data_IF_722527780190
#
_entry.id   IF_722527780190
#
_cell.length_a   1.000
_cell.length_b   1.000
_cell.length_c   1.000
_cell.angle_alpha   90.00
_cell.angle_beta   90.00
_cell.angle_gamma   90.00
#
_symmetry.space_group_name_H-M   'P 1'
#
loop_
_entity.id
_entity.type
_entity.pdbx_description
1 polymer ?
#
# COMPACT_ATOMS: atom_id res chain seq x y z
N UNK A 1 -41.97 -42.54 -23.45
CA UNK A 1 -41.26 -40.85 -24.01
C UNK A 1 -40.16 -40.68 -22.47
N UNK A 2 -39.37 -41.13 -22.66
CA UNK A 2 -38.40 -40.21 -21.11
C UNK A 2 -38.14 -39.07 -21.95
N UNK A 3 -38.76 -37.75 -21.12
CA UNK A 3 -38.34 -36.79 -21.09
C UNK A 3 -36.68 -36.45 -20.61
N UNK A 4 -35.50 -35.69 -21.34
CA UNK A 4 -34.92 -35.97 -20.58
C UNK A 4 -34.35 -34.45 -20.15
N UNK A 5 -34.85 -34.51 -19.14
CA UNK A 5 -34.38 -32.58 -18.26
C UNK A 5 -32.82 -32.34 -18.36
N UNK A 6 -32.24 -31.53 -19.30
CA UNK A 6 -31.25 -31.29 -19.63
C UNK A 6 -31.18 -29.68 -18.80
N UNK A 7 -30.36 -29.97 -17.59
CA UNK A 7 -29.91 -28.81 -16.65
C UNK A 7 -28.73 -27.56 -17.37
N UNK A 8 -29.31 -26.71 -17.20
CA UNK A 8 -28.89 -25.89 -18.29
C UNK A 8 -27.61 -25.14 -16.83
N UNK A 9 -26.28 -25.55 -16.41
CA UNK A 9 -26.03 -24.56 -15.43
C UNK A 9 -25.32 -23.35 -16.27
N UNK A 10 -25.88 -22.32 -15.90
CA UNK A 10 -25.77 -21.11 -16.39
C UNK A 10 -24.13 -20.07 -15.24
N UNK A 11 -23.18 -20.52 -15.51
CA UNK A 11 -21.64 -19.86 -14.79
C UNK A 11 -21.81 -18.44 -15.28
N UNK A 12 -22.11 -17.64 -13.89
CA UNK A 12 -22.28 -16.53 -13.71
C UNK A 12 -20.89 -16.29 -13.62
N UNK A 13 -19.93 -16.08 -14.50
CA UNK A 13 -18.91 -15.36 -14.02
C UNK A 13 -19.13 -13.83 -13.60
N UNK A 14 -19.10 -13.61 -12.32
CA UNK A 14 -18.76 -12.42 -11.88
C UNK A 14 -17.54 -11.90 -12.27
N UNK A 15 -17.27 -11.41 -13.41
CA UNK A 15 -16.19 -10.27 -14.06
C UNK A 15 -16.18 -9.29 -13.09
N UNK A 16 -15.31 -9.34 -11.98
CA UNK A 16 -15.28 -7.47 -11.32
C UNK A 16 -14.22 -6.83 -12.09
N UNK A 17 -15.07 -6.25 -12.82
CA UNK A 17 -14.79 -5.09 -13.87
C UNK A 17 -13.68 -4.09 -12.85
N UNK A 18 -12.46 -4.26 -13.00
CA UNK A 18 -11.23 -2.74 -12.49
C UNK A 18 -12.46 -1.72 -13.32
N UNK A 19 -12.32 -0.56 -12.51
CA UNK A 19 -12.64 0.67 -12.31
C UNK A 19 -11.84 1.32 -13.69
N UNK A 20 -12.88 1.74 -14.49
CA UNK A 20 -12.26 2.31 -15.56
C UNK A 20 -10.61 3.38 -15.16
N UNK A 21 -10.04 4.00 -15.95
CA UNK A 21 -8.93 4.54 -15.68
C UNK A 21 -9.43 6.14 -15.81
N UNK A 22 -11.22 6.18 -16.29
CA UNK A 22 -11.61 7.07 -16.67
C UNK A 22 -12.20 7.73 -15.49
N UNK A 23 -12.79 6.56 -14.95
CA UNK A 23 -13.40 6.62 -13.29
C UNK A 23 -12.36 6.63 -11.51
N UNK A 24 -11.58 6.49 -12.32
CA UNK A 24 -10.07 7.16 -11.37
C UNK A 24 -9.65 8.44 -11.15
N UNK A 25 -9.85 9.29 -12.15
CA UNK A 25 -9.55 10.44 -12.64
C UNK A 25 -10.56 11.43 -11.91
N UNK A 26 -10.36 12.14 -10.73
CA UNK A 26 -11.44 12.76 -9.46
C UNK A 26 -11.11 14.50 -10.13
N UNK A 27 -12.32 15.19 -10.36
CA UNK A 27 -11.86 16.55 -10.35
C UNK A 27 -12.46 16.95 -9.31
N UNK A 28 -12.01 18.03 -8.74
CA UNK A 28 -12.28 19.05 -7.82
C UNK A 28 -12.78 19.95 -8.12
N UNK A 29 -14.08 19.39 -7.72
CA UNK A 29 -15.34 20.17 -8.57
C UNK A 29 -16.45 21.27 -6.86
N UNK A 30 -16.41 22.31 -6.68
CA UNK A 30 -16.38 23.18 -5.57
C UNK A 30 -17.99 23.13 -5.73
N UNK A 31 -19.14 22.47 -6.25
CA UNK A 31 -20.49 22.24 -6.42
C UNK A 31 -20.77 20.84 -5.18
N UNK A 32 -20.25 20.40 -5.23
CA UNK A 32 -19.86 19.04 -4.30
C UNK A 32 -19.10 19.10 -3.11
N UNK A 33 -18.69 20.37 -2.85
CA UNK A 33 -18.46 20.95 -1.10
C UNK A 33 -19.79 20.22 -0.43
N UNK A 34 -19.48 19.97 0.93
CA UNK A 34 -20.41 19.55 1.83
C UNK A 34 -20.23 20.56 2.99
N UNK A 35 -20.89 21.67 3.21
CA UNK A 35 -21.05 22.93 4.46
C UNK A 35 -21.23 22.12 5.70
N UNK A 36 -20.28 22.21 6.64
CA UNK A 36 -20.29 21.75 7.92
C UNK A 36 -19.34 22.63 8.31
N UNK A 37 -20.23 23.16 10.46
CA UNK A 37 -20.05 24.20 11.15
C UNK A 37 -19.00 23.25 12.45
N UNK A 38 -17.98 23.53 13.03
CA UNK A 38 -17.66 23.19 13.90
C UNK A 38 -16.75 21.90 13.69
N UNK A 39 -15.99 21.60 12.29
CA UNK A 39 -15.36 20.36 12.26
C UNK A 39 -13.88 20.53 13.45
N UNK A 40 -14.08 18.93 14.13
CA UNK A 40 -13.25 18.96 15.35
C UNK A 40 -13.54 20.03 16.57
N UNK A 41 -14.98 20.73 16.47
CA UNK A 41 -14.82 21.88 17.71
C UNK A 41 -14.62 23.42 16.78
N UNK A 42 -13.57 23.28 15.77
CA UNK A 42 -13.24 24.38 15.07
C UNK A 42 -14.06 25.63 14.76
N UNK A 43 -13.86 27.14 14.59
CA UNK A 43 -14.52 28.04 14.63
C UNK A 43 -15.03 28.02 13.13
N UNK A 44 -16.40 28.28 13.18
CA UNK A 44 -17.14 28.52 11.85
C UNK A 44 -17.31 27.54 11.33
N UNK A 45 -17.33 27.41 9.31
CA UNK A 45 -17.88 26.51 8.86
C UNK A 45 -16.69 26.57 7.53
N UNK A 46 -16.95 25.27 6.76
CA UNK A 46 -15.84 24.67 6.06
C UNK A 46 -16.85 24.13 5.19
N UNK A 47 -16.20 24.16 3.49
CA UNK A 47 -16.92 23.11 2.42
C UNK A 47 -15.92 22.14 1.94
N UNK A 48 -16.16 21.13 2.13
CA UNK A 48 -15.16 20.20 1.33
C UNK A 48 -15.97 18.66 0.99
N UNK A 49 -15.44 18.12 0.43
CA UNK A 49 -15.58 16.48 -0.74
C UNK A 49 -14.42 15.41 -0.58
N UNK A 50 -14.25 14.27 -0.25
CA UNK A 50 -13.58 13.49 -0.16
C UNK A 50 -13.31 13.07 -2.08
N UNK A 51 -12.41 13.42 -2.47
CA UNK A 51 -11.55 13.15 -3.87
C UNK A 51 -11.24 11.58 -4.38
N UNK A 52 -10.12 10.90 -2.94
CA UNK A 52 -9.81 9.43 -3.34
C UNK A 52 -10.30 9.02 -1.50
N UNK A 53 -10.73 7.92 -1.54
CA UNK A 53 -10.78 6.90 -0.37
C UNK A 53 -10.97 5.85 -0.14
N UNK A 54 -10.49 5.37 1.38
CA UNK A 54 -9.95 4.19 1.48
C UNK A 54 -10.30 2.96 1.22
N UNK A 55 -11.13 2.65 -0.03
CA UNK A 55 -11.34 1.58 -1.15
C UNK A 55 -10.68 2.12 -2.42
N UNK A 56 -10.14 3.20 -2.81
CA UNK A 56 -9.68 3.08 -4.06
C UNK A 56 -8.05 2.18 -4.13
N UNK A 57 -7.73 2.50 -2.87
CA UNK A 57 -6.43 1.77 -2.74
C UNK A 57 -6.32 0.74 -1.88
N UNK A 58 -5.39 -0.40 -2.42
CA UNK A 58 -5.23 -1.58 -1.16
C UNK A 58 -4.46 -1.22 0.37
N UNK A 59 -3.78 -0.26 0.03
CA UNK A 59 -2.77 -0.36 1.26
C UNK A 59 -3.64 0.63 2.04
N UNK A 60 -2.91 1.26 3.25
CA UNK A 60 -4.20 2.00 4.72
C UNK A 60 -4.43 3.37 4.24
N UNK A 61 -4.21 3.58 2.98
CA UNK A 61 -4.73 4.99 2.59
C UNK A 61 -6.05 5.10 3.17
N UNK A 62 -6.36 5.96 3.56
CA UNK A 62 -7.59 6.68 4.35
C UNK A 62 -8.71 7.14 3.68
N UNK A 63 -7.78 8.78 2.64
CA UNK A 63 -9.01 9.43 2.36
C UNK A 63 -7.41 10.81 1.57
N UNK A 64 -8.15 11.28 0.42
CA UNK A 64 -7.73 12.82 -0.04
C UNK A 64 -8.95 13.76 0.30
N UNK A 65 -9.30 14.94 1.22
CA UNK A 65 -10.15 15.14 1.08
C UNK A 65 -9.49 16.70 0.52
N UNK A 66 -10.53 17.51 0.13
CA UNK A 66 -10.46 18.96 -0.66
C UNK A 66 -11.13 19.79 -0.28
N UNK A 67 -11.36 21.41 -0.18
CA UNK A 67 -12.25 22.05 0.23
C UNK A 67 -12.10 23.50 0.22
N UNK A 68 -12.96 24.24 1.29
CA UNK A 68 -12.51 25.75 1.41
C UNK A 68 -12.75 25.77 3.24
N UNK A 69 -11.88 26.25 3.69
CA UNK A 69 -12.11 26.63 5.19
C UNK A 69 -12.26 28.36 4.79
N UNK A 70 -13.58 28.66 5.15
CA UNK A 70 -14.19 30.48 5.37
C UNK A 70 -12.99 30.80 6.02
N UNK A 71 -13.73 32.80 5.98
CA UNK A 71 -12.81 33.24 6.85
C UNK A 71 -13.52 33.20 7.95
N UNK A 72 -12.32 33.23 9.08
CA UNK A 72 -12.15 33.57 10.39
C UNK A 72 -13.09 31.84 11.08
N UNK A 73 -13.14 31.00 10.00
CA UNK A 73 -12.99 29.34 10.30
C UNK A 73 -12.26 28.54 9.97
N UNK A 74 -12.35 27.41 10.77
CA UNK A 74 -10.70 26.46 11.05
C UNK A 74 -11.69 24.70 10.97
N UNK A 75 -10.56 23.97 11.65
CA UNK A 75 -10.80 22.82 12.02
C UNK A 75 -10.10 22.83 13.38
N UNK A 76 -10.49 22.53 14.62
CA UNK A 76 -10.51 22.61 16.11
C UNK A 76 -9.35 21.77 16.01
N UNK A 77 -8.65 22.00 17.33
CA UNK A 77 -7.27 21.38 17.96
C UNK A 77 -7.67 19.92 18.71
N UNK A 78 -7.04 19.03 17.75
CA UNK A 78 -7.44 17.34 17.96
C UNK A 78 -6.15 16.39 17.71
N UNK A 79 -6.33 15.60 18.36
CA UNK A 79 -5.09 14.69 18.21
C UNK A 79 -5.84 13.06 17.38
N UNK A 80 -5.28 12.30 16.47
CA UNK A 80 -4.67 11.16 15.90
C UNK A 80 -3.69 10.27 16.66
N UNK A 81 -4.26 8.79 16.90
CA UNK A 81 -3.75 8.26 17.76
C UNK A 81 -3.53 6.59 16.67
N UNK A 82 -4.25 6.47 15.90
CA UNK A 82 -3.69 5.74 14.80
C UNK A 82 -3.82 5.99 13.12
N UNK A 83 -3.67 7.49 13.24
CA UNK A 83 -3.82 8.02 11.81
C UNK A 83 -2.91 9.22 11.89
N UNK A 84 -2.17 9.31 10.44
CA UNK A 84 -1.06 10.15 10.38
C UNK A 84 -2.05 11.17 9.02
N UNK A 85 -2.09 12.27 9.45
CA UNK A 85 -2.93 13.13 8.34
C UNK A 85 -1.37 14.01 7.60
N UNK A 86 -1.84 14.83 6.69
CA UNK A 86 -1.38 15.83 6.11
C UNK A 86 -2.15 16.99 5.62
N UNK A 87 -1.89 18.38 5.69
CA UNK A 87 -2.52 19.09 4.94
C UNK A 87 -1.49 20.17 4.11
N UNK A 88 -2.30 20.42 3.05
CA UNK A 88 -1.73 21.21 2.13
C UNK A 88 -2.83 22.69 2.03
N UNK A 89 -2.04 23.34 2.32
CA UNK A 89 -2.89 25.15 2.44
C UNK A 89 -2.08 25.69 0.35
N UNK A 90 -3.32 25.33 -0.48
CA UNK A 90 -3.37 25.64 -1.70
C UNK A 90 -3.43 27.68 -2.40
N UNK A 91 -3.92 27.88 -1.25
CA UNK A 91 -4.12 29.59 -1.72
C UNK A 91 -4.28 30.37 0.03
N UNK A 92 -4.15 31.23 -0.08
CA UNK A 92 -4.12 32.01 1.05
C UNK A 92 -2.85 31.93 2.14
N UNK A 93 -3.45 31.76 3.34
CA UNK A 93 -2.54 31.99 4.55
C UNK A 93 -3.25 31.44 5.57
N UNK A 94 -2.72 30.46 6.76
CA UNK A 94 -3.37 30.03 7.88
C UNK A 94 -2.75 29.85 8.94
N UNK A 95 -3.37 29.83 10.29
CA UNK A 95 -2.40 29.97 11.54
C UNK A 95 -2.45 28.19 11.71
N UNK A 96 -1.49 27.73 11.48
CA UNK A 96 -1.19 26.97 12.00
C UNK A 96 -1.20 25.78 13.17
N UNK A 97 -1.37 25.07 14.09
CA UNK A 97 -0.67 24.38 15.36
C UNK A 97 -0.56 23.13 15.31
N UNK A 98 0.93 23.18 16.02
CA UNK A 98 1.02 21.56 15.98
C UNK A 98 1.21 21.41 17.54
N UNK A 99 1.11 20.58 18.35
CA UNK A 99 1.18 20.34 20.06
C UNK A 99 1.20 22.08 20.84
N UNK A 100 0.02 22.72 20.16
CA UNK A 100 -0.02 23.76 21.12
C UNK A 100 0.89 25.35 20.62
N UNK A 101 1.73 24.74 19.75
CA UNK A 101 2.90 25.90 19.05
C UNK A 101 2.20 26.41 17.61
N UNK A 102 1.61 27.02 17.55
CA UNK A 102 0.57 28.29 16.91
C UNK A 102 1.62 29.35 15.74
N UNK A 103 2.06 28.57 14.34
CA UNK A 103 2.50 29.87 13.18
C UNK A 103 1.64 30.18 11.88
N UNK A 104 2.20 31.06 11.51
CA UNK A 104 1.82 31.50 9.82
C UNK A 104 2.38 30.77 9.41
N UNK A 105 1.58 29.81 8.24
CA UNK A 105 1.80 29.25 7.24
C UNK A 105 1.07 29.85 5.67
N UNK A 106 2.19 30.17 4.63
CA UNK A 106 1.43 30.45 3.45
C UNK A 106 1.34 29.69 2.46
N UNK A 107 0.33 29.60 1.49
CA UNK A 107 0.58 28.66 0.45
C UNK A 107 1.30 28.74 -0.53
N UNK A 108 1.68 28.02 -1.06
CA UNK A 108 1.71 26.45 -1.05
C UNK A 108 2.56 26.13 0.40
N UNK A 109 1.73 25.36 0.84
CA UNK A 109 2.09 24.72 1.80
C UNK A 109 2.03 23.80 2.37
N UNK A 110 2.52 22.85 2.87
CA UNK A 110 2.50 21.20 3.78
C UNK A 110 3.07 20.77 4.71
N UNK A 111 1.99 20.24 5.67
CA UNK A 111 2.09 20.37 6.93
C UNK A 111 1.97 18.62 7.41
N UNK A 112 2.82 18.00 7.70
CA UNK A 112 2.40 16.92 7.81
C UNK A 112 2.49 16.92 9.86
N UNK A 113 0.63 16.51 9.81
CA UNK A 113 0.66 16.26 11.15
C UNK A 113 1.09 14.39 11.70
N UNK A 114 1.77 14.23 12.90
CA UNK A 114 2.36 12.63 12.31
C UNK A 114 1.41 12.31 13.47
N UNK A 115 1.73 10.53 13.79
CA UNK A 115 0.95 10.12 15.49
C UNK A 115 1.60 10.33 16.63
N UNK A 116 -0.12 10.99 17.18
CA UNK A 116 0.27 11.59 18.52
C UNK A 116 0.15 12.70 18.92
N UNK A 117 0.65 13.58 17.59
CA UNK A 117 1.06 14.91 17.66
C UNK A 117 -0.55 16.09 17.43
N UNK A 118 -0.73 16.65 18.57
CA UNK A 118 -2.20 17.61 18.13
C UNK A 118 -1.96 18.37 17.66
N UNK A 119 -3.22 18.95 16.36
CA UNK A 119 -2.99 20.05 15.41
C UNK A 119 -4.20 20.63 14.90
N UNK A 120 -4.31 21.71 14.91
CA UNK A 120 -5.74 22.60 14.11
C UNK A 120 -4.66 23.69 13.17
N UNK A 121 -5.78 24.09 12.72
CA UNK A 121 -5.88 25.11 11.36
C UNK A 121 -6.95 26.17 11.73
N UNK A 122 -6.39 27.53 11.33
CA UNK A 122 -7.28 28.71 11.82
C UNK A 122 -6.91 29.70 10.38
N UNK A 123 -8.33 29.93 9.69
CA UNK A 123 -8.05 30.88 9.14
C UNK A 123 -8.62 32.06 9.41
N UNK A 124 -7.25 32.79 9.92
CA UNK A 124 -7.64 34.07 10.58
C UNK A 124 -8.07 35.39 9.66
N UNK A 125 -7.78 35.06 7.83
CA UNK A 125 -7.82 36.06 7.31
C UNK A 125 -9.54 36.16 7.09
N UNK A 126 -9.92 37.52 6.01
CA UNK A 126 -11.08 37.83 5.64
C UNK A 126 -11.54 36.89 4.24
N UNK A 127 -10.69 35.90 3.62
CA UNK A 127 -10.80 35.55 2.23
C UNK A 127 -10.88 33.93 2.76
N UNK A 128 -11.49 33.32 1.95
CA UNK A 128 -11.48 31.75 2.04
C UNK A 128 -10.20 30.95 1.71
N UNK A 129 -9.65 29.98 2.58
CA UNK A 129 -8.06 29.38 2.24
C UNK A 129 -8.85 27.78 1.62
N UNK A 130 -8.10 27.56 0.19
CA UNK A 130 -7.85 26.53 -0.32
C UNK A 130 -6.93 25.26 0.65
N UNK A 131 -7.40 23.90 0.40
CA UNK A 131 -6.68 23.29 1.53
C UNK A 131 -6.81 21.24 0.66
N UNK A 132 -5.76 20.91 0.91
CA UNK A 132 -6.03 19.17 1.11
C UNK A 132 -5.90 18.57 1.89
N UNK A 133 -6.85 17.65 2.49
CA UNK A 133 -6.11 16.42 3.45
C UNK A 133 -5.63 15.25 2.67
N UNK A 134 -4.54 14.78 3.44
CA UNK A 134 -4.28 13.40 3.07
C UNK A 134 -4.25 12.65 4.09
N UNK A 135 -4.88 11.82 4.35
CA UNK A 135 -4.43 10.63 5.75
C UNK A 135 -4.11 9.04 5.37
N UNK A 136 -2.95 8.67 6.51
CA UNK A 136 -2.96 7.00 6.43
C UNK A 136 -3.04 6.80 7.56
N UNK A 137 -3.82 5.77 7.91
CA UNK A 137 -4.05 4.62 9.27
C UNK A 137 -3.15 4.11 9.46
N UNK A 138 -2.53 3.49 10.46
CA UNK A 138 -2.16 2.27 10.86
C UNK A 138 -2.61 0.49 10.68
N UNK A 139 -4.03 0.71 10.62
CA UNK A 139 -5.14 -0.31 10.20
C UNK A 139 -5.66 -0.08 8.78
N UNK A 140 -6.18 -0.57 7.94
CA UNK A 140 -7.20 0.05 6.59
C UNK A 140 -8.39 0.29 7.27
N UNK A 141 -9.05 1.42 7.00
CA UNK A 141 -10.18 2.13 6.61
C UNK A 141 -10.31 2.33 8.73
N UNK A 142 -9.70 2.37 9.51
CA UNK A 142 -10.00 2.92 10.77
C UNK A 142 -9.57 4.24 10.53
N UNK A 143 -10.50 4.80 11.07
CA UNK A 143 -10.53 6.48 11.48
C UNK A 143 -10.34 6.25 13.24
N UNK A 144 -9.50 7.60 13.52
CA UNK A 144 -9.75 8.26 14.92
C UNK A 144 -9.71 9.45 14.92
N UNK A 145 -10.47 9.77 16.10
CA UNK A 145 -9.61 11.49 16.46
C UNK A 145 -10.20 11.63 17.88
N UNK A 146 -9.69 12.77 18.53
CA UNK A 146 -9.60 13.15 20.09
C UNK A 146 -9.78 14.73 20.13
N UNK A 147 -10.97 15.53 20.26
CA UNK A 147 -11.05 16.72 19.70
C UNK A 147 -10.94 17.65 21.09
N UNK A 148 -10.22 18.37 21.74
CA UNK A 148 -9.90 19.23 22.58
C UNK A 148 -11.22 20.30 22.85
N UNK A 149 -11.95 20.83 21.74
CA UNK A 149 -12.71 21.59 22.12
C UNK A 149 -12.27 22.79 22.05
N UNK A 150 -11.64 22.77 21.62
CA UNK A 150 -10.21 24.58 21.51
C UNK A 150 -10.45 24.55 19.74
N UNK A 151 -10.77 26.22 19.33
CA UNK A 151 -11.06 26.73 18.10
C UNK A 151 -9.93 27.10 17.64
N UNK A 152 -8.61 27.42 18.85
CA UNK A 152 -7.53 28.05 17.77
C UNK A 152 -7.54 29.71 17.72
N UNK A 153 -8.75 30.08 18.14
CA UNK A 153 -8.79 31.47 17.50
C UNK A 153 -8.57 32.63 18.08
N UNK A 154 -7.18 33.24 18.10
CA UNK A 154 -6.23 34.31 19.20
C UNK A 154 -5.45 33.41 19.40
N UNK A 155 -5.14 32.58 19.58
CA UNK A 155 -3.58 32.08 19.83
C UNK A 155 -2.32 32.55 19.57
N UNK A 156 -1.40 33.01 20.57
CA UNK A 156 -0.23 33.39 20.25
C UNK A 156 0.71 32.48 19.02
N UNK A 157 1.23 33.49 18.21
CA UNK A 157 1.61 33.21 17.82
C UNK A 157 3.77 33.05 17.47
N UNK A 158 4.13 31.84 17.19
CA UNK A 158 5.37 31.83 17.01
C UNK A 158 5.92 32.47 15.48
N UNK A 159 6.93 33.20 15.53
CA UNK A 159 7.62 34.02 14.60
C UNK A 159 8.04 33.10 13.56
N UNK A 160 8.57 31.87 13.83
CA UNK A 160 9.23 30.70 12.92
C UNK A 160 8.41 29.31 13.31
N UNK A 161 7.77 28.77 12.69
CA UNK A 161 6.70 27.31 12.60
C UNK A 161 8.02 26.11 13.18
N UNK A 162 7.78 25.84 14.52
CA UNK A 162 8.50 25.13 15.34
C UNK A 162 8.04 23.59 15.28
N UNK A 163 7.90 23.50 13.69
CA UNK A 163 7.11 22.28 13.10
C UNK A 163 7.59 21.80 12.22
N UNK A 164 7.39 19.96 11.26
CA UNK A 164 7.66 20.16 10.02
C UNK A 164 6.50 20.76 9.30
N UNK A 165 7.68 21.20 8.36
CA UNK A 165 6.32 22.01 7.28
C UNK A 165 7.52 21.58 5.80
N UNK A 166 6.63 21.69 4.76
CA UNK A 166 7.34 21.68 3.41
C UNK A 166 6.39 23.15 2.12
N UNK A 167 7.52 23.44 1.41
CA UNK A 167 6.49 24.37 0.32
C UNK A 167 7.01 23.95 -1.05
N UNK A 168 6.32 23.83 -2.43
CA UNK A 168 6.67 23.70 -3.56
C UNK A 168 7.15 24.73 -4.31
N UNK A 169 8.83 24.65 -3.70
CA UNK A 169 9.59 25.39 -4.47
C UNK A 169 9.93 24.88 -5.96
N UNK A 170 9.71 25.29 -6.82
CA UNK A 170 10.26 25.00 -7.98
C UNK A 170 11.58 24.72 -8.37
N UNK A 171 11.78 26.22 -8.21
CA UNK A 171 13.50 26.37 -8.12
C UNK A 171 14.44 25.72 -7.16
N UNK A 172 13.94 24.67 -6.32
CA UNK A 172 14.47 23.43 -5.95
C UNK A 172 14.09 21.92 -6.13
N UNK A 173 13.79 22.08 -7.37
CA UNK A 173 13.75 21.01 -8.07
C UNK A 173 14.78 20.61 -9.13
N UNK A 174 14.85 18.85 -8.85
CA UNK A 174 16.07 18.70 -9.47
C UNK A 174 15.71 17.63 -10.77
N UNK A 175 16.82 18.02 -11.94
CA UNK A 175 16.16 16.58 -13.18
C UNK A 175 17.09 15.70 -12.64
N UNK A 176 17.15 14.49 -13.39
CA UNK A 176 17.23 13.10 -13.67
C UNK A 176 16.89 12.37 -12.27
N UNK A 177 15.91 12.50 -12.02
CA UNK A 177 15.53 11.25 -10.99
C UNK A 177 15.41 9.86 -11.65
N UNK A 178 16.03 9.43 -10.50
CA UNK A 178 15.98 7.82 -10.59
C UNK A 178 14.52 7.11 -10.13
N UNK A 179 13.50 8.24 -9.97
CA UNK A 179 12.24 7.08 -9.43
C UNK A 179 11.23 7.71 -10.91
N UNK A 180 11.32 8.82 -11.16
CA UNK A 180 10.46 9.36 -12.40
C UNK A 180 11.49 9.40 -13.50
N UNK A 181 11.31 8.63 -14.55
CA UNK A 181 12.01 8.53 -15.64
C UNK A 181 11.46 9.84 -16.80
N UNK A 182 12.14 10.34 -17.93
CA UNK A 182 11.83 11.22 -18.77
C UNK A 182 13.16 12.35 -18.83
N UNK A 183 13.23 12.91 -20.09
CA UNK A 183 14.45 14.13 -19.78
C UNK A 183 13.52 15.36 -19.52
N UNK A 184 14.47 15.67 -18.70
CA UNK A 184 14.06 17.07 -18.54
C UNK A 184 13.07 17.07 -17.04
N UNK A 185 12.44 15.66 -16.52
CA UNK A 185 11.75 16.05 -15.76
C UNK A 185 12.06 16.80 -14.06
N UNK A 186 11.46 17.72 -13.53
CA UNK A 186 12.34 17.78 -12.61
C UNK A 186 11.57 17.33 -11.09
N UNK A 187 11.98 17.35 -10.36
CA UNK A 187 11.51 16.23 -8.85
C UNK A 187 12.22 17.09 -7.93
N UNK A 188 11.34 16.68 -6.56
CA UNK A 188 11.70 16.55 -5.06
C UNK A 188 11.12 15.64 -4.27
N UNK A 189 11.66 14.93 -4.00
CA UNK A 189 11.56 14.61 -2.24
C UNK A 189 11.41 15.49 -1.22
N UNK A 190 10.09 16.03 -0.55
CA UNK A 190 9.82 17.11 0.14
C UNK A 190 9.57 16.74 1.81
N UNK A 191 9.19 15.34 2.06
CA UNK A 191 9.09 14.49 3.16
C UNK A 191 9.59 13.04 2.99
N UNK A 192 10.38 12.25 3.47
CA UNK A 192 10.54 10.98 3.31
C UNK A 192 9.52 9.94 4.68
N UNK A 193 9.95 8.97 4.33
CA UNK A 193 8.77 7.93 5.00
C UNK A 193 9.63 8.19 6.76
N UNK A 194 10.97 8.90 6.60
CA UNK A 194 11.27 9.12 7.95
C UNK A 194 10.16 9.59 9.31
N UNK A 195 9.94 10.51 8.17
CA UNK A 195 8.82 11.79 9.19
C UNK A 195 7.74 11.04 9.75
N UNK A 196 7.26 9.64 9.35
CA UNK A 196 5.77 8.73 9.27
C UNK A 196 6.13 8.08 10.22
N UNK A 197 4.99 7.15 10.78
CA UNK A 197 5.06 5.83 11.91
C UNK A 197 4.02 4.68 10.82
N UNK A 198 3.06 5.63 10.03
CA UNK A 198 1.99 4.76 9.23
C UNK A 198 3.01 4.27 8.05
N UNK A 199 2.12 3.87 7.16
CA UNK A 199 2.84 3.01 5.82
C UNK A 199 3.03 4.17 4.92
N UNK A 200 3.29 5.70 5.43
CA UNK A 200 2.97 6.57 4.52
C UNK A 200 4.74 6.68 4.24
N UNK A 201 4.82 6.68 3.13
CA UNK A 201 6.26 6.29 2.20
C UNK A 201 6.74 7.60 2.12
N UNK A 202 6.36 8.75 1.42
CA UNK A 202 6.97 9.86 0.71
C UNK A 202 5.11 10.78 0.38
N UNK A 203 6.49 12.18 0.19
CA UNK A 203 5.64 13.24 -0.34
C UNK A 203 6.37 13.85 -1.36
N UNK A 204 6.18 13.25 -2.23
CA UNK A 204 6.87 13.85 -3.72
C UNK A 204 6.31 15.33 -4.72
N UNK A 205 7.66 15.86 -4.83
CA UNK A 205 6.89 17.74 -5.94
C UNK A 205 7.71 17.29 -7.26
N UNK A 206 6.61 17.08 -8.58
CA UNK A 206 6.78 16.85 -9.53
C UNK A 206 6.62 17.98 -10.44
N UNK A 207 7.56 17.79 -11.58
CA UNK A 207 7.29 18.88 -12.50
C UNK A 207 7.35 18.57 -14.00
N UNK A 208 6.68 18.27 -14.64
CA UNK A 208 6.77 18.23 -16.21
C UNK A 208 6.60 19.32 -17.05
N UNK A 209 8.14 19.21 -17.53
CA UNK A 209 8.17 20.63 -18.70
C UNK A 209 7.22 20.31 -19.76
N UNK A 210 6.63 21.48 -20.57
CA UNK A 210 5.71 21.50 -21.79
C UNK A 210 6.22 20.74 -22.61
N UNK A 211 5.50 19.71 -23.42
CA UNK A 211 6.26 18.69 -24.59
C UNK A 211 6.62 17.22 -23.66
N UNK A 212 7.25 17.38 -22.47
CA UNK A 212 7.84 16.10 -21.83
C UNK A 212 6.65 15.48 -21.02
N UNK A 213 7.19 13.99 -21.12
CA UNK A 213 7.04 12.75 -20.15
C UNK A 213 7.24 12.78 -19.00
N UNK A 214 6.86 12.05 -17.88
CA UNK A 214 7.19 11.25 -16.52
C UNK A 214 6.76 9.93 -16.66
N UNK A 215 7.53 8.88 -16.66
CA UNK A 215 7.63 7.62 -16.16
C UNK A 215 7.67 7.05 -15.23
N UNK A 216 7.12 6.43 -14.40
CA UNK A 216 7.06 5.11 -13.92
C UNK A 216 6.96 3.79 -14.52
N UNK A 217 7.81 2.93 -14.35
CA UNK A 217 7.86 1.41 -15.09
C UNK A 217 7.30 0.55 -14.53
N UNK A 218 6.69 0.71 -13.29
CA UNK A 218 5.69 0.18 -12.38
C UNK A 218 5.92 0.77 -10.88
N UNK A 219 4.82 0.89 -10.51
CA UNK A 219 4.51 0.93 -9.20
C UNK A 219 4.86 -0.33 -8.03
N UNK A 220 6.03 -0.70 -8.02
CA UNK A 220 6.36 -1.30 -6.74
C UNK A 220 6.90 -1.22 -5.24
N UNK A 221 6.19 -1.88 -4.88
CA UNK A 221 6.47 -2.03 -3.28
C UNK A 221 5.00 -1.14 -2.57
N UNK A 222 4.97 0.25 -3.21
CA UNK A 222 4.06 1.03 -3.17
C UNK A 222 2.72 1.61 -3.67
N UNK A 223 1.46 1.77 -3.70
CA UNK A 223 0.70 2.74 -4.26
C UNK A 223 0.93 3.94 -4.05
N UNK A 224 0.04 4.72 -5.01
CA UNK A 224 0.29 6.57 -5.35
C UNK A 224 -0.87 7.20 -5.60
N UNK A 225 -0.93 8.35 -5.05
CA UNK A 225 -2.44 9.46 -5.18
C UNK A 225 -1.72 10.18 -5.67
N UNK A 226 -2.09 11.16 -6.97
CA UNK A 226 -1.81 12.17 -7.34
C UNK A 226 -2.50 13.39 -7.63
N UNK A 227 -2.30 14.56 -7.11
CA UNK A 227 -2.89 15.51 -7.22
C UNK A 227 -2.32 16.42 -8.59
N UNK A 228 -2.99 17.41 -9.23
CA UNK A 228 -2.55 18.23 -9.91
C UNK A 228 -2.53 19.66 -9.96
N UNK A 229 -1.51 19.76 -9.04
CA UNK A 229 -1.79 21.25 -8.95
C UNK A 229 -1.81 22.65 -9.64
N UNK A 230 -1.00 22.10 -10.80
CA UNK A 230 -1.39 23.42 -12.14
C UNK A 230 -0.73 22.36 -13.23
N UNK A 231 -1.43 22.99 -14.58
CA UNK A 231 -1.42 22.89 -16.01
C UNK A 231 -2.15 21.44 -16.34
N UNK A 232 -1.57 20.93 -17.66
CA UNK A 232 -2.82 19.99 -18.19
C UNK A 232 -1.78 19.08 -19.01
N UNK A 233 -2.43 17.57 -19.24
CA UNK A 233 -2.02 16.40 -19.92
C UNK A 233 -2.70 15.71 -19.90
N UNK A 234 -1.90 14.43 -20.08
CA UNK A 234 -2.45 13.07 -20.09
C UNK A 234 -1.93 11.75 -19.36
N UNK A 235 -2.99 11.05 -18.81
CA UNK A 235 -2.47 10.00 -17.74
C UNK A 235 -2.93 8.61 -18.27
N UNK A 236 -1.38 7.69 -18.39
CA UNK A 236 -1.94 6.71 -19.27
C UNK A 236 -1.49 5.59 -17.69
N UNK A 237 -2.63 4.59 -17.97
CA UNK A 237 -2.48 3.65 -16.78
C UNK A 237 -2.29 2.40 -17.74
N UNK A 238 -1.66 1.12 -17.75
CA UNK A 238 -1.80 -0.05 -18.30
C UNK A 238 -2.66 0.02 -20.04
N UNK A 239 -2.10 1.73 -20.49
CA UNK A 239 -2.75 1.38 -22.30
C UNK A 239 -3.71 2.17 -22.41
N UNK A 240 -4.30 2.79 -21.03
CA UNK A 240 -5.22 3.09 -21.10
C UNK A 240 -5.49 4.90 -21.12
N UNK A 241 -5.55 5.83 -21.36
CA UNK A 241 -5.10 7.47 -21.39
C UNK A 241 -6.40 8.72 -21.48
N UNK A 242 -6.17 9.23 -20.61
CA UNK A 242 -7.20 10.10 -20.43
C UNK A 242 -6.96 11.23 -20.14
N UNK A 243 -7.33 12.39 -20.13
CA UNK A 243 -6.26 13.77 -19.79
C UNK A 243 -6.79 14.13 -18.58
N UNK A 244 -6.12 14.79 -18.24
CA UNK A 244 -5.95 15.28 -16.49
C UNK A 244 -5.42 16.76 -17.00
N UNK A 245 -6.32 17.70 -15.81
CA UNK A 245 -6.01 19.07 -15.16
C UNK A 245 -5.42 19.87 -14.08
N UNK A 246 -5.29 21.21 -14.12
CA UNK A 246 -4.93 21.52 -12.23
C UNK A 246 -6.67 21.11 -11.73
N UNK A 247 -5.88 20.99 -10.25
CA UNK A 247 -7.22 20.57 -9.42
C UNK A 247 -7.92 19.15 -9.86
N UNK A 248 -7.55 18.14 -10.76
CA UNK A 248 -7.72 16.69 -10.56
C UNK A 248 -7.24 16.08 -9.73
N UNK A 249 -7.61 15.17 -9.12
CA UNK A 249 -7.34 13.73 -8.38
C UNK A 249 -7.02 12.38 -8.97
N UNK A 250 -6.32 11.63 -8.83
CA UNK A 250 -5.80 10.62 -9.30
C UNK A 250 -5.23 9.44 -8.26
N UNK A 251 -4.95 7.68 -8.17
CA UNK A 251 -4.53 7.03 -7.88
C UNK A 251 -3.73 5.86 -8.84
N UNK A 252 -2.82 5.84 -7.99
CA UNK A 252 -2.07 4.78 -8.74
C UNK A 252 -1.95 3.49 -7.99
N UNK A 253 -2.69 2.13 -8.30
CA UNK A 253 -2.09 0.69 -7.42
C UNK A 253 -1.00 -0.32 -7.98
N UNK A 254 -0.62 -0.82 -6.93
CA UNK A 254 0.16 -1.54 -7.08
C UNK A 254 0.70 -3.07 -8.49
N UNK A 255 1.94 -2.55 -8.78
CA UNK A 255 1.96 -2.90 -10.21
C UNK A 255 1.67 -2.73 -11.76
N UNK A 256 1.34 -1.34 -11.49
CA UNK A 256 0.63 -0.22 -12.47
C UNK A 256 1.70 0.20 -13.18
N UNK A 257 1.54 0.46 -14.47
CA UNK A 257 2.65 1.43 -15.40
C UNK A 257 2.06 2.09 -15.50
N UNK A 258 2.70 3.55 -15.20
CA UNK A 258 1.95 4.90 -15.29
C UNK A 258 3.12 5.72 -16.55
N UNK A 259 2.72 6.61 -17.17
CA UNK A 259 3.22 7.68 -17.97
C UNK A 259 2.44 9.02 -17.90
N UNK A 260 2.74 10.01 -17.26
CA UNK A 260 1.73 11.08 -17.64
C UNK A 260 2.82 11.95 -18.46
N UNK A 261 2.31 12.59 -19.28
CA UNK A 261 2.61 13.41 -20.42
C UNK A 261 1.70 14.68 -20.29
N UNK A 262 2.81 15.70 -19.92
CA UNK A 262 2.44 17.22 -20.56
C UNK A 262 2.07 17.50 -21.78
N UNK A 263 0.89 18.04 -22.10
CA UNK A 263 0.89 18.07 -23.58
C UNK A 263 0.40 19.90 -23.50
N UNK A 264 0.26 20.26 -22.60
CA UNK A 264 0.19 21.81 -22.33
C UNK A 264 0.85 22.99 -22.49
N UNK A 265 0.72 24.21 -22.48
CA UNK A 265 1.87 24.82 -22.97
C UNK A 265 2.98 25.75 -21.30
N UNK A 266 2.70 25.30 -20.42
CA UNK A 266 3.17 25.70 -19.14
C UNK A 266 3.09 23.80 -18.39
N UNK A 267 4.32 24.43 -17.91
CA UNK A 267 5.19 23.31 -16.59
C UNK A 267 3.61 22.37 -16.26
N UNK A 268 3.14 21.26 -16.38
CA UNK A 268 2.06 20.42 -15.14
C UNK A 268 2.73 19.72 -14.11
N UNK A 269 2.70 20.21 -12.98
CA UNK A 269 2.84 20.76 -11.72
C UNK A 269 1.92 19.23 -10.62
N UNK A 270 2.63 18.30 -9.95
CA UNK A 270 1.81 17.15 -9.34
C UNK A 270 2.73 17.27 -8.17
N UNK A 271 1.54 17.36 -6.82
CA UNK A 271 2.04 17.01 -5.66
C UNK A 271 1.64 15.21 -5.72
N UNK A 272 2.41 14.18 -5.30
CA UNK A 272 2.44 12.98 -5.21
C UNK A 272 2.80 12.14 -3.88
N UNK A 273 1.99 11.38 -3.54
CA UNK A 273 1.97 11.04 -2.14
C UNK A 273 2.38 9.16 -2.23
N UNK A 274 3.26 9.13 -1.55
CA UNK A 274 3.16 7.39 -2.06
C UNK A 274 2.86 6.47 -0.42
N UNK A 275 2.20 5.62 -0.35
CA UNK A 275 1.62 4.45 0.25
C UNK A 275 2.59 3.47 -0.04
N UNK A 276 3.10 2.91 1.31
CA UNK A 276 3.85 1.36 1.26
C UNK A 276 2.65 -0.22 1.60
N UNK A 277 2.85 -0.95 0.99
CA UNK A 277 2.32 -2.01 0.64
C UNK A 277 2.41 -2.42 1.78
N UNK A 278 3.49 -2.45 2.53
CA UNK A 278 3.84 -3.23 3.41
C UNK A 278 4.35 -2.37 4.60
N UNK A 279 4.81 -2.75 6.05
CA UNK A 279 5.32 -2.12 7.12
C UNK A 279 6.58 -2.21 7.14
N UNK A 280 7.03 -3.37 7.07
CA UNK A 280 8.22 -3.54 6.35
C UNK A 280 8.81 -2.19 5.24
N UNK A 281 9.14 -1.44 5.67
CA UNK A 281 9.84 -0.69 4.49
C UNK A 281 10.79 -1.12 3.47
N UNK A 282 11.18 -2.51 3.62
CA UNK A 282 12.25 -3.30 2.59
C UNK A 282 11.51 -4.60 2.48
N UNK A 283 10.99 -4.65 1.38
CA UNK A 283 10.65 -6.05 1.12
C UNK A 283 12.12 -6.72 1.47
N UNK A 284 12.19 -8.24 2.48
CA UNK A 284 13.30 -8.77 2.32
C UNK A 284 13.80 -9.81 1.76
N UNK A 285 13.52 -8.98 0.20
CA UNK A 285 14.48 -9.54 -0.90
C UNK A 285 14.93 -8.77 -2.04
N UNK A 286 16.76 -9.09 -1.78
CA UNK A 286 17.44 -7.97 -2.25
C UNK A 286 16.95 -8.47 -3.53
N UNK A 287 17.21 -7.79 -4.98
CA UNK A 287 16.75 -7.76 -6.17
C UNK A 287 18.23 -7.01 -6.97
N UNK A 288 18.26 -8.01 -8.26
CA UNK A 288 18.03 -9.53 -8.35
C UNK A 288 18.21 -10.67 -7.86
N UNK A 289 17.62 -11.29 -7.31
CA UNK A 289 17.65 -12.87 -7.20
C UNK A 289 18.70 -13.49 -7.58
N UNK A 290 20.41 -13.29 -7.56
CA UNK A 290 20.76 -14.05 -8.39
C UNK A 290 21.08 -15.21 -7.68
N UNK A 291 21.18 -14.84 -6.55
CA UNK A 291 21.67 -16.78 -5.55
C UNK A 291 20.42 -16.99 -5.33
N UNK A 292 19.87 -18.55 -4.72
CA UNK A 292 18.63 -18.73 -4.08
C UNK A 292 19.35 -18.75 -2.58
N UNK A 293 18.09 -18.42 -1.88
CA UNK A 293 18.26 -18.22 -0.17
C UNK A 293 18.46 -19.39 0.63
N UNK A 294 17.42 -20.43 -0.13
CA UNK A 294 17.81 -22.03 0.18
C UNK A 294 17.10 -22.89 -0.84
N UNK A 295 17.48 -24.40 -0.42
CA UNK A 295 16.54 -25.14 -1.09
C UNK A 295 15.66 -26.10 -0.53
N UNK A 296 14.54 -26.33 -1.21
CA UNK A 296 13.19 -26.71 -0.42
C UNK A 296 13.24 -28.17 -1.75
N UNK A 297 12.35 -29.18 -0.64
CA UNK A 297 11.78 -30.19 -1.08
C UNK A 297 10.30 -30.37 -0.77
N UNK A 298 9.75 -30.64 -2.31
CA UNK A 298 8.03 -30.62 -2.30
C UNK A 298 8.30 -32.82 -2.16
N UNK A 299 7.17 -33.25 -1.10
CA UNK A 299 7.57 -34.55 -1.58
C UNK A 299 6.00 -34.74 -1.30
N UNK A 300 5.29 -35.79 -2.39
CA UNK A 300 3.61 -35.77 -2.51
C UNK A 300 3.82 -37.30 -1.99
N UNK A 301 2.82 -37.69 -1.36
CA UNK A 301 2.36 -38.99 -0.79
C UNK A 301 0.72 -39.11 -1.06
N UNK A 302 0.78 -41.05 -1.27
CA UNK A 302 -0.47 -41.58 -1.28
C UNK A 302 -0.38 -42.11 -0.13
N UNK A 303 -1.86 -41.66 1.06
CA UNK A 303 -1.36 -42.70 2.32
C UNK A 303 -2.51 -43.08 2.32
N UNK A 304 -2.85 -44.24 2.69
CA UNK A 304 -4.22 -45.11 2.97
C UNK A 304 -5.16 -44.14 4.26
N UNK A 305 -6.54 -44.78 4.04
CA UNK A 305 -7.09 -43.55 4.98
C UNK A 305 -6.56 -43.95 6.24
N UNK A 306 -6.73 -45.15 6.83
CA UNK A 306 -6.05 -45.97 7.36
C UNK A 306 -5.17 -45.58 8.28
N UNK A 307 -4.17 -45.21 7.63
CA UNK A 307 -2.62 -44.74 7.91
C UNK A 307 -2.64 -42.86 7.92
N UNK A 308 -3.73 -42.71 8.07
CA UNK A 308 -3.51 -40.86 7.86
C UNK A 308 -3.18 -40.42 9.13
N UNK A 309 -3.85 -40.70 10.26
CA UNK A 309 -3.50 -40.55 11.14
C UNK A 309 -1.80 -40.76 12.25
N UNK A 310 -1.68 -42.04 11.54
CA UNK A 310 -0.26 -42.55 11.74
C UNK A 310 1.08 -41.54 10.98
N UNK A 311 0.64 -41.09 9.76
CA UNK A 311 1.40 -40.07 9.27
C UNK A 311 1.62 -38.89 8.85
N UNK A 312 0.56 -38.26 9.92
CA UNK A 312 0.34 -37.08 10.56
C UNK A 312 1.47 -36.94 11.86
N UNK A 313 1.34 -38.12 12.38
CA UNK A 313 1.86 -38.29 13.89
C UNK A 313 3.66 -38.43 13.25
N UNK A 314 3.77 -39.48 12.25
CA UNK A 314 5.01 -39.61 12.22
C UNK A 314 6.06 -38.31 11.77
N UNK A 315 5.58 -37.05 11.12
CA UNK A 315 5.78 -35.57 11.30
C UNK A 315 6.04 -35.35 12.22
N UNK A 316 5.10 -34.67 13.34
CA UNK A 316 5.60 -33.54 14.28
C UNK A 316 6.34 -34.77 15.03
N UNK A 317 6.53 -36.05 15.24
CA UNK A 317 6.81 -37.17 16.29
C UNK A 317 8.47 -37.49 15.79
N UNK A 318 8.23 -37.40 14.75
CA UNK A 318 9.62 -38.31 14.07
C UNK A 318 10.09 -37.50 13.14
N UNK A 319 9.71 -36.52 12.49
CA UNK A 319 10.52 -36.17 11.30
C UNK A 319 11.04 -35.07 11.37
N UNK A 320 9.97 -34.20 12.00
CA UNK A 320 10.56 -32.87 12.35
C UNK A 320 11.85 -33.11 13.42
N UNK A 321 11.71 -34.03 14.89
CA UNK A 321 12.89 -33.71 15.66
C UNK A 321 14.26 -34.02 14.65
N UNK A 322 13.89 -35.33 14.03
CA UNK A 322 14.97 -35.32 13.16
C UNK A 322 15.42 -34.76 11.88
N UNK A 323 14.98 -33.69 11.75
CA UNK A 323 15.72 -32.38 10.81
C UNK A 323 15.78 -31.36 11.40
N UNK A 324 15.79 -31.24 12.86
CA UNK A 324 15.83 -29.75 13.83
C UNK A 324 17.39 -29.85 14.46
N UNK A 325 18.16 -31.25 14.04
CA UNK A 325 19.22 -31.64 14.75
C UNK A 325 20.16 -31.37 13.47
N UNK A 326 19.52 -31.37 12.38
CA UNK A 326 20.58 -31.01 11.41
C UNK A 326 20.70 -29.86 10.85
N UNK A 327 22.31 -29.54 10.19
CA UNK A 327 22.71 -28.54 9.93
C UNK A 327 22.04 -27.97 8.61
N UNK A 328 22.09 -26.36 8.52
CA UNK A 328 21.36 -25.79 7.55
C UNK A 328 20.09 -25.90 7.91
N UNK A 329 19.18 -26.79 8.60
CA UNK A 329 17.65 -26.58 8.64
C UNK A 329 17.05 -25.40 8.44
N UNK A 330 15.80 -24.95 7.75
CA UNK A 330 15.47 -23.87 7.63
C UNK A 330 13.66 -24.16 8.44
N UNK A 331 13.03 -24.95 7.91
CA UNK A 331 12.08 -25.05 8.05
C UNK A 331 11.01 -26.79 7.34
N UNK A 332 9.94 -26.53 7.56
CA UNK A 332 9.22 -27.58 7.03
C UNK A 332 7.85 -27.35 7.74
N UNK A 333 6.71 -28.23 6.45
CA UNK A 333 5.23 -28.05 6.52
C UNK A 333 4.97 -29.77 6.49
N UNK A 334 4.17 -29.87 6.92
CA UNK A 334 2.91 -31.23 6.50
C UNK A 334 1.51 -30.26 6.11
N UNK A 335 1.65 -30.38 4.38
CA UNK A 335 -0.13 -30.42 4.08
C UNK A 335 -1.05 -31.60 4.03
N UNK A 336 -1.87 -31.44 4.50
CA UNK A 336 -3.27 -31.90 3.76
C UNK A 336 -3.85 -32.00 3.05
N UNK A 337 -4.34 -32.48 1.48
CA UNK A 337 -5.08 -32.51 0.72
C UNK A 337 -6.76 -31.57 1.18
N UNK A 338 -6.95 -31.00 0.22
CA UNK A 338 -8.57 -30.41 0.76
C UNK A 338 -9.59 -31.46 0.46
N UNK A 339 -10.63 -31.58 1.17
CA UNK A 339 -11.57 -32.47 0.77
C UNK A 339 -12.14 -32.05 -0.49
N UNK A 340 -12.85 -32.86 -1.35
CA UNK A 340 -13.49 -33.15 -2.57
C UNK A 340 -14.13 -31.85 -2.78
N UNK A 341 -15.10 -31.05 -2.34
CA UNK A 341 -16.38 -29.89 -2.23
C UNK A 341 -15.72 -29.11 -2.51
N UNK A 342 -14.51 -28.71 -1.70
CA UNK A 342 -13.43 -27.06 -1.47
C UNK A 342 -12.54 -27.16 -2.67
N UNK A 343 -12.21 -29.01 -3.11
CA UNK A 343 -11.01 -28.46 -4.28
C UNK A 343 -11.76 -28.28 -5.65
N UNK A 344 -13.24 -28.71 -5.83
CA UNK A 344 -13.89 -28.24 -6.93
C UNK A 344 -14.37 -26.42 -6.74
N UNK A 345 -15.01 -26.41 -5.59
CA UNK A 345 -15.03 -24.83 -5.57
C UNK A 345 -14.06 -24.18 -5.31
N UNK A 346 -13.05 -24.03 -5.93
CA UNK A 346 -11.93 -23.47 -6.04
C UNK A 346 -11.32 -24.03 -7.50
N UNK A 347 -11.59 -24.76 -8.04
CA UNK A 347 -10.85 -25.40 -9.56
C UNK A 347 -9.83 -25.82 -9.02
N UNK A 348 -9.34 -26.54 -8.18
CA UNK A 348 -8.11 -27.14 -7.73
C UNK A 348 -8.16 -28.09 -8.57
N UNK A 349 -6.46 -28.16 -9.19
CA UNK A 349 -6.08 -29.62 -10.05
C UNK A 349 -5.93 -30.64 -9.34
N UNK A 350 -6.98 -31.83 -10.03
CA UNK A 350 -6.83 -33.13 -9.29
C UNK A 350 -5.62 -33.95 -9.14
N UNK A 351 -5.83 -34.63 -8.19
CA UNK A 351 -4.73 -35.41 -7.75
C UNK A 351 -4.89 -36.46 -6.80
N UNK A 352 -4.26 -37.48 -6.63
CA UNK A 352 -4.63 -38.71 -6.40
C UNK A 352 -2.98 -38.59 -4.74
N UNK A 353 -2.25 -37.72 -4.91
CA UNK A 353 -1.70 -37.62 -3.59
C UNK A 353 -2.24 -36.73 -2.43
N UNK A 354 -2.58 -36.96 -1.68
CA UNK A 354 -3.21 -36.88 -0.44
C UNK A 354 -2.76 -36.00 0.69
N UNK A 355 -1.52 -36.39 0.90
CA UNK A 355 -0.26 -35.15 1.29
C UNK A 355 1.04 -34.33 0.68
N UNK A 356 1.42 -33.78 1.40
CA UNK A 356 2.87 -33.08 1.33
C UNK A 356 3.65 -32.98 2.19
N UNK A 357 4.46 -33.07 1.80
CA UNK A 357 5.73 -32.97 3.13
C UNK A 357 6.77 -32.07 2.30
N UNK A 358 6.57 -30.73 2.68
CA UNK A 358 7.53 -29.70 2.22
C UNK A 358 8.92 -29.58 3.64
N UNK A 359 10.02 -29.51 3.28
CA UNK A 359 11.60 -29.26 3.67
C UNK A 359 12.37 -28.02 3.06
N UNK A 360 13.05 -27.11 3.92
CA UNK A 360 13.79 -26.93 3.16
C UNK A 360 15.04 -26.22 4.23
N UNK A 361 16.25 -26.60 3.56
CA UNK A 361 17.65 -26.31 3.75
C UNK A 361 18.27 -24.92 3.05
N UNK A 362 19.43 -24.81 4.17
CA UNK A 362 20.35 -23.80 3.55
C UNK A 362 20.93 -23.76 2.42
N UNK A 363 21.56 -25.46 2.16
CA UNK A 363 22.22 -25.53 1.05
C UNK A 363 21.59 -26.58 0.54
N UNK A 364 22.01 -27.43 -1.14
CA UNK A 364 21.76 -28.81 -1.46
C UNK A 364 22.43 -29.49 -0.73
N UNK A 365 23.81 -29.15 -0.10
CA UNK A 365 25.10 -29.83 0.56
C UNK A 365 24.49 -30.56 1.70
N UNK A 366 23.40 -29.35 2.68
CA UNK A 366 23.31 -29.75 3.81
C UNK A 366 22.27 -30.81 3.95
N UNK A 367 21.11 -30.30 2.46
CA UNK A 367 20.02 -31.53 2.53
C UNK A 367 20.71 -32.92 2.40
N UNK A 368 22.01 -32.78 1.46
CA UNK A 368 22.62 -34.34 0.95
C UNK A 368 23.46 -34.81 2.33
N UNK A 369 23.77 -34.12 3.57
CA UNK A 369 24.19 -34.43 4.35
C UNK A 369 22.96 -35.09 5.13
N UNK A 370 21.82 -34.25 5.23
CA UNK A 370 20.61 -34.66 5.97
C UNK A 370 20.32 -36.36 5.66
N UNK A 371 19.99 -36.55 4.31
CA UNK A 371 19.71 -38.24 3.74
C UNK A 371 21.29 -39.06 4.12
N UNK A 372 22.08 -39.03 4.10
CA UNK A 372 23.26 -39.78 4.96
C UNK A 372 22.69 -39.74 6.34
N UNK A 373 22.61 -38.98 6.82
CA UNK A 373 22.45 -39.25 8.56
C UNK A 373 21.23 -40.49 9.27
N UNK A 374 21.36 -40.89 10.06
CA UNK A 374 20.96 -41.59 10.98
C UNK A 374 19.57 -41.41 11.46
N UNK A 375 19.36 -40.25 11.37
CA UNK A 375 17.85 -39.61 12.04
C UNK A 375 17.11 -39.72 10.44
N UNK A 376 17.74 -39.37 9.52
CA UNK A 376 16.87 -39.81 7.80
C UNK A 376 16.59 -41.24 8.06
N UNK A 377 17.80 -42.20 8.07
CA UNK A 377 17.51 -43.36 8.09
C UNK A 377 16.37 -44.04 9.13
N UNK A 378 15.94 -42.77 9.58
CA UNK A 378 14.48 -43.79 11.18
C UNK A 378 13.69 -42.84 10.47
N UNK A 379 13.95 -41.36 10.02
CA UNK A 379 12.07 -40.72 9.34
C UNK A 379 11.96 -40.79 8.23
N UNK A 380 12.96 -41.33 7.16
CA UNK A 380 12.53 -41.91 5.85
C UNK A 380 11.41 -43.01 5.95
N UNK A 381 11.66 -43.97 6.70
CA UNK A 381 11.18 -45.38 6.16
C UNK A 381 9.76 -45.06 6.95
N UNK A 382 10.17 -44.57 8.49
CA UNK A 382 8.62 -44.06 9.05
C UNK A 382 7.23 -43.61 8.20
N UNK A 383 7.59 -42.12 7.21
CA UNK A 383 6.77 -41.73 6.41
C UNK A 383 6.26 -42.62 5.63
N UNK A 384 7.39 -43.18 4.40
CA UNK A 384 7.19 -43.89 3.60
C UNK A 384 6.73 -45.12 3.38
N UNK A 385 6.67 -45.90 4.67
CA UNK A 385 6.44 -47.25 4.64
C UNK A 385 4.63 -46.93 4.68
N UNK A 386 4.34 -45.80 5.46
CA UNK A 386 2.28 -45.57 6.09
C UNK A 386 1.91 -44.94 3.73
N UNK A 387 2.54 -44.85 3.70
CA UNK A 387 2.14 -44.22 2.01
C UNK A 387 2.19 -45.60 0.96
N UNK A 388 1.68 -45.80 0.05
CA UNK A 388 1.52 -46.64 -1.00
C UNK A 388 2.26 -46.16 -1.80
N UNK A 389 2.63 -44.75 -2.52
CA UNK A 389 3.51 -44.00 -3.27
C UNK A 389 3.59 -42.81 -2.93
N UNK A 390 4.93 -42.65 -2.95
CA UNK A 390 5.41 -41.12 -2.76
C UNK A 390 5.74 -40.49 -4.58
N UNK A 391 6.23 -39.44 -4.69
CA UNK A 391 7.19 -38.40 -5.52
C UNK A 391 7.67 -36.99 -5.57
N UNK A 392 8.88 -36.81 -5.71
CA UNK A 392 9.34 -35.29 -5.25
C UNK A 392 9.91 -34.74 -5.69
N UNK A 393 9.96 -33.41 -5.68
CA UNK A 393 10.53 -32.24 -6.28
C UNK A 393 11.57 -31.47 -5.41
N UNK A 394 12.80 -31.05 -6.08
CA UNK A 394 13.59 -29.37 -5.59
C UNK A 394 13.83 -28.57 -6.21
N UNK A 395 13.75 -27.52 -5.56
CA UNK A 395 13.67 -26.21 -5.53
C UNK A 395 14.45 -25.34 -5.48
N UNK A 396 14.80 -24.56 -6.00
CA UNK A 396 15.92 -23.38 -5.20
C UNK A 396 14.76 -22.58 -4.93
N UNK A 397 14.77 -21.73 -3.54
CA UNK A 397 14.09 -21.02 -2.87
C UNK A 397 14.51 -19.51 -3.19
N UNK A 398 13.88 -19.15 -4.04
CA UNK A 398 14.60 -17.51 -5.35
C UNK A 398 13.94 -16.44 -4.17
N UNK A 399 12.93 -16.79 -3.60
CA UNK A 399 12.11 -15.64 -2.63
C UNK A 399 11.18 -16.22 -1.60
N UNK A 400 11.11 -15.83 -0.33
CA UNK A 400 10.41 -15.90 1.25
C UNK A 400 9.98 -14.53 1.43
N UNK A 401 8.57 -14.34 1.74
CA UNK A 401 7.56 -13.67 2.73
C UNK A 401 7.09 -14.15 4.12
N UNK A 402 7.90 -14.77 4.71
CA UNK A 402 7.27 -15.42 6.38
C UNK A 402 7.06 -14.16 7.12
N UNK A 403 5.50 -13.88 6.95
CA UNK A 403 4.88 -12.97 7.71
C UNK A 403 4.73 -13.38 9.32
N UNK A 404 5.83 -14.04 10.26
CA UNK A 404 5.60 -14.61 11.17
C UNK A 404 6.73 -14.53 11.94
#
# INVERSE_FOLDING_TARGET
MKQLFILLVASFVVQATAQSLKDRVIPNDPSKYRELSAVHAGAGKMGFTQLIGRNDLSTNFLYLHTGVINAKSGIGHHFHHSIEEMYVILSGEAEFTVNGRTAKIKAPAIVPCKLGDSHAIYNASNEPIRWLNFAVSQKKGVGDAFDLGDARVGASLDPIPAFVSARLEQDKLKANSQIYTGEGVLYRRLIGSEVFRTDWDHVDHLLIPAGKSAGRTALEGAEAVYYVVNGTGTLTINGETVNIKADDAFSGVLGEKLSITNNGEKGLELLVIGISASKQKTLNISKPLVTPKAVALQMDFVVPKENAEAFEKVYYSIYVPAMTVQKGYRSSKLLRLFPEPLAKEIQAEPTTHNYQVQISFATEQDRRNWVKSKEHQIAWPAASGLATSYKWRGYDVMGEDDQH
#
